data_IF_427627533310
#
_entry.id   IF_427627533310
#
_cell.length_a   1.000
_cell.length_b   1.000
_cell.length_c   1.000
_cell.angle_alpha   90.00
_cell.angle_beta   90.00
_cell.angle_gamma   90.00
#
_symmetry.space_group_name_H-M   'P 1'
#
loop_
_entity.id
_entity.type
_entity.pdbx_description
1 polymer ?
#
# COMPACT_ATOMS: atom_id res chain seq x y z
N UNK A 1 10.07 7.92 1.25
CA UNK A 1 8.76 7.39 0.37
C UNK A 1 9.30 6.50 -0.82
N UNK A 2 9.45 5.79 -1.30
CA UNK A 2 9.20 4.31 -2.25
C UNK A 2 7.91 4.02 -2.94
N UNK A 3 7.87 3.94 -4.02
CA UNK A 3 6.68 3.09 -4.62
C UNK A 3 6.70 2.29 -6.24
N UNK A 4 6.50 1.10 -5.60
CA UNK A 4 7.00 0.64 -7.51
C UNK A 4 5.91 -0.41 -7.68
N UNK A 5 5.66 -0.28 -8.96
CA UNK A 5 4.69 -1.31 -9.17
C UNK A 5 5.27 -2.77 -9.19
N UNK A 6 4.70 -4.01 -8.96
CA UNK A 6 5.10 -5.56 -8.35
C UNK A 6 4.41 -5.70 -9.47
N UNK A 7 2.89 -5.34 -10.38
CA UNK A 7 1.82 -6.03 -10.93
C UNK A 7 0.85 -5.14 -11.74
N UNK A 8 1.04 -4.90 -12.85
CA UNK A 8 -0.47 -4.79 -13.54
C UNK A 8 -1.43 -5.58 -14.44
N UNK A 9 -2.20 -4.93 -15.04
CA UNK A 9 -2.73 -5.46 -16.22
C UNK A 9 -2.14 -5.41 -17.27
N UNK A 10 -1.82 -6.17 -18.10
CA UNK A 10 -0.88 -6.01 -19.47
C UNK A 10 -2.33 -5.45 -20.52
N UNK A 11 -1.38 -4.77 -20.89
CA UNK A 11 -1.91 -3.49 -22.08
C UNK A 11 -3.00 -3.09 -21.21
N UNK A 12 -3.44 -2.34 -20.38
CA UNK A 12 -4.41 -2.02 -19.54
C UNK A 12 -5.41 -1.10 -20.62
N UNK A 13 -4.49 -0.11 -21.90
CA UNK A 13 -5.74 0.64 -22.46
C UNK A 13 -6.71 -0.26 -23.20
N UNK A 14 -5.64 -1.38 -23.80
CA UNK A 14 -6.55 -2.08 -24.82
C UNK A 14 -7.29 -3.04 -24.08
N UNK A 15 -7.01 -3.21 -22.79
CA UNK A 15 -7.68 -4.26 -22.29
C UNK A 15 -8.94 -3.68 -21.67
N UNK A 16 -9.03 -2.52 -21.41
CA UNK A 16 -9.86 -1.44 -21.32
C UNK A 16 -11.18 -1.26 -22.62
N UNK A 17 -10.69 -0.60 -23.56
CA UNK A 17 -11.12 -0.49 -24.81
C UNK A 17 -11.82 -1.30 -25.22
N UNK A 18 -11.51 -2.61 -25.16
CA UNK A 18 -11.70 -3.97 -25.85
C UNK A 18 -12.80 -4.26 -24.66
N UNK A 19 -12.99 -4.52 -23.75
CA UNK A 19 -14.01 -4.75 -22.76
C UNK A 19 -15.47 -3.81 -23.00
N UNK A 20 -14.81 -2.77 -23.05
CA UNK A 20 -15.91 -1.35 -23.00
C UNK A 20 -16.68 -1.73 -24.47
N UNK A 21 -15.94 -1.72 -25.66
CA UNK A 21 -16.43 -2.02 -27.10
C UNK A 21 -17.46 -3.29 -27.16
N UNK A 22 -17.08 -4.38 -26.29
CA UNK A 22 -18.14 -5.72 -26.38
C UNK A 22 -19.47 -4.89 -25.73
N UNK A 23 -20.02 -4.09 -25.06
CA UNK A 23 -21.31 -3.65 -24.37
C UNK A 23 -21.69 -3.24 -25.73
N UNK A 24 -21.34 -2.40 -26.49
CA UNK A 24 -21.85 -1.67 -27.38
C UNK A 24 -21.44 -2.15 -28.85
N UNK A 25 -20.74 -3.32 -29.12
CA UNK A 25 -20.66 -3.74 -30.37
C UNK A 25 -21.77 -5.19 -30.79
N UNK A 26 -21.49 -5.61 -32.02
CA UNK A 26 -22.75 -6.32 -32.62
C UNK A 26 -21.50 -7.65 -32.41
N UNK A 27 -20.41 -7.42 -33.09
CA UNK A 27 -19.27 -7.95 -33.61
C UNK A 27 -18.64 -9.03 -32.39
N UNK A 28 -17.94 -9.92 -32.51
CA UNK A 28 -17.62 -10.61 -31.42
C UNK A 28 -15.90 -10.21 -30.96
N UNK A 29 -15.31 -10.92 -29.94
CA UNK A 29 -14.17 -10.42 -29.43
C UNK A 29 -13.10 -9.92 -30.38
N UNK A 30 -12.88 -11.36 -31.23
CA UNK A 30 -11.68 -11.44 -32.31
C UNK A 30 -11.82 -10.19 -33.33
N UNK A 31 -13.00 -9.88 -33.74
CA UNK A 31 -12.78 -9.05 -34.79
C UNK A 31 -12.83 -7.42 -34.28
N UNK A 32 -13.53 -7.21 -32.98
CA UNK A 32 -13.06 -6.04 -31.86
C UNK A 32 -11.48 -6.22 -31.83
N UNK A 33 -10.68 -6.81 -31.58
CA UNK A 33 -9.08 -6.82 -31.34
C UNK A 33 -8.67 -6.65 -32.69
N UNK A 34 -9.08 -7.00 -33.73
CA UNK A 34 -8.30 -7.07 -34.86
C UNK A 34 -8.25 -5.41 -35.27
N UNK A 35 -9.15 -4.59 -35.04
CA UNK A 35 -9.57 -3.62 -35.44
C UNK A 35 -8.90 -2.43 -34.30
N UNK A 36 -8.56 -2.62 -33.43
CA UNK A 36 -7.93 -1.54 -32.45
C UNK A 36 -6.80 -1.90 -32.37
N UNK A 37 -5.80 -0.63 -32.86
CA UNK A 37 -4.78 0.28 -33.32
C UNK A 37 -4.78 0.86 -31.99
N UNK A 38 -3.72 1.64 -31.58
CA UNK A 38 -3.41 2.41 -30.56
C UNK A 38 -4.06 3.86 -30.69
N UNK A 39 -3.96 4.30 -32.07
CA UNK A 39 -4.98 5.60 -32.12
C UNK A 39 -6.24 5.72 -31.56
N UNK A 40 -6.90 4.37 -32.40
CA UNK A 40 -8.44 3.61 -31.97
C UNK A 40 -9.10 3.53 -30.98
N UNK A 41 -7.45 2.90 -29.94
CA UNK A 41 -7.72 2.57 -28.18
C UNK A 41 -8.15 4.27 -27.67
N UNK A 42 -7.13 5.00 -28.27
CA UNK A 42 -7.21 6.26 -27.03
C UNK A 42 -7.99 7.13 -27.53
N UNK A 43 -8.89 7.18 -29.01
CA UNK A 43 -10.03 7.98 -29.53
C UNK A 43 -11.12 7.89 -28.72
N UNK A 44 -11.22 6.11 -28.40
CA UNK A 44 -12.17 5.87 -27.56
C UNK A 44 -12.25 5.73 -26.10
N UNK A 45 -11.01 5.82 -25.22
CA UNK A 45 -11.39 6.03 -24.06
C UNK A 45 -11.24 7.50 -23.62
N UNK A 46 -11.02 8.35 -24.47
CA UNK A 46 -10.97 9.79 -24.49
C UNK A 46 -12.58 9.95 -24.27
N UNK A 47 -13.14 9.34 -25.27
CA UNK A 47 -14.42 9.46 -25.38
C UNK A 47 -15.45 8.80 -24.27
N UNK A 48 -15.05 7.63 -23.75
CA UNK A 48 -15.82 7.11 -22.48
C UNK A 48 -15.53 8.07 -21.54
N UNK A 49 -14.05 8.59 -21.34
CA UNK A 49 -14.05 9.41 -19.87
C UNK A 49 -14.77 11.09 -19.94
N UNK A 50 -14.89 11.07 -21.69
CA UNK A 50 -15.73 12.36 -21.79
C UNK A 50 -17.26 12.20 -21.57
N UNK A 51 -17.72 10.98 -21.26
CA UNK A 51 -18.93 10.81 -20.64
C UNK A 51 -19.19 10.16 -19.50
N UNK A 52 -18.17 10.65 -18.93
CA UNK A 52 -18.33 9.94 -17.77
C UNK A 52 -18.65 8.56 -17.40
N UNK A 53 -18.30 7.78 -18.11
CA UNK A 53 -18.15 6.35 -18.26
C UNK A 53 -17.11 5.31 -17.48
N UNK A 54 -17.48 5.76 -16.31
CA UNK A 54 -15.89 5.25 -15.64
C UNK A 54 -16.17 3.81 -15.62
N UNK A 55 -16.92 2.97 -15.34
CA UNK A 55 -17.06 1.49 -15.45
C UNK A 55 -16.19 0.65 -15.85
N UNK A 56 -15.81 0.88 -17.42
CA UNK A 56 -14.72 0.04 -18.12
C UNK A 56 -13.00 0.08 -17.31
N UNK A 57 -12.90 1.25 -16.95
CA UNK A 57 -11.73 0.83 -16.33
C UNK A 57 -11.57 0.57 -14.77
N UNK A 58 -12.15 0.03 -14.86
CA UNK A 58 -11.93 -1.54 -13.29
C UNK A 58 -11.62 -2.88 -14.35
N UNK A 59 -11.91 -3.01 -15.40
CA UNK A 59 -10.90 -3.87 -16.08
C UNK A 59 -9.40 -3.93 -16.02
N UNK A 60 -8.93 -2.80 -15.51
CA UNK A 60 -7.65 -2.19 -15.23
C UNK A 60 -6.51 -2.44 -14.03
N UNK A 61 -6.05 -3.36 -13.07
CA UNK A 61 -5.86 -3.15 -12.01
C UNK A 61 -4.10 -3.11 -11.78
N UNK A 62 -3.87 -2.60 -11.04
CA UNK A 62 -1.95 -2.24 -11.17
C UNK A 62 -2.45 -2.30 -9.18
N UNK A 63 -0.90 -3.39 -9.23
CA UNK A 63 -0.17 -3.59 -7.60
C UNK A 63 0.91 -2.82 -6.98
N UNK A 64 0.96 -2.23 -6.29
CA UNK A 64 1.97 -1.20 -5.88
C UNK A 64 2.70 -1.52 -4.49
N UNK A 65 4.25 -1.75 -4.84
CA UNK A 65 4.87 -1.67 -3.16
C UNK A 65 5.23 -0.57 -2.72
N UNK A 66 5.04 -0.21 -1.60
CA UNK A 66 5.11 1.26 -1.15
C UNK A 66 5.77 0.99 0.47
N UNK A 67 7.56 1.50 0.58
CA UNK A 67 8.67 1.54 1.80
C UNK A 67 8.11 3.27 1.68
N UNK A 68 8.63 3.48 3.41
CA UNK A 68 9.95 4.60 3.81
C UNK A 68 8.29 5.74 4.19
N UNK A 69 6.91 5.22 4.46
CA UNK A 69 5.81 6.01 5.14
C UNK A 69 5.86 5.78 6.28
N UNK A 70 5.08 6.77 6.96
CA UNK A 70 4.81 6.37 8.63
C UNK A 70 3.35 5.58 8.50
N UNK A 71 3.12 5.31 9.91
CA UNK A 71 2.26 3.68 10.45
C UNK A 71 1.04 4.79 10.42
N UNK A 72 0.72 6.28 10.72
CA UNK A 72 -0.38 6.88 10.57
C UNK A 72 -1.01 7.22 9.36
N UNK A 73 0.10 7.23 8.15
CA UNK A 73 -0.45 7.30 6.49
C UNK A 73 -1.13 6.07 6.31
N UNK A 74 -0.36 4.87 6.40
CA UNK A 74 -0.59 3.39 6.07
C UNK A 74 -2.39 3.38 6.97
N UNK A 75 -2.57 3.39 8.07
CA UNK A 75 -3.84 3.81 8.79
C UNK A 75 -5.18 4.12 8.39
N UNK A 76 -4.44 5.52 7.70
CA UNK A 76 -5.52 6.32 7.37
C UNK A 76 -5.61 5.61 5.28
N UNK A 77 -4.65 5.32 4.68
CA UNK A 77 -4.58 4.81 3.44
C UNK A 77 -5.67 3.29 3.18
N UNK A 78 -5.24 2.76 4.23
CA UNK A 78 -6.50 1.22 4.62
C UNK A 78 -7.73 1.80 4.42
N UNK A 79 -8.35 2.34 4.83
CA UNK A 79 -9.33 3.17 4.66
C UNK A 79 -10.32 3.41 3.14
N UNK A 80 -9.35 3.71 2.38
CA UNK A 80 -9.89 3.87 0.97
C UNK A 80 -10.35 2.53 -0.03
N UNK A 81 -11.76 2.17 0.17
CA UNK A 81 -11.82 0.73 0.30
C UNK A 81 -12.35 0.22 -1.00
N UNK A 82 -11.61 1.33 -2.38
CA UNK A 82 -11.36 1.24 -3.85
C UNK A 82 -10.32 0.40 -4.19
N UNK A 83 -9.31 -0.24 -2.87
CA UNK A 83 -8.44 -1.49 -3.09
C UNK A 83 -8.46 -2.02 -2.09
N UNK A 84 -7.42 -3.30 -2.25
CA UNK A 84 -7.04 -4.07 -0.86
C UNK A 84 -5.45 -3.60 -0.65
N UNK A 85 -4.94 -4.09 0.59
CA UNK A 85 -4.07 -3.68 1.24
C UNK A 85 -3.78 -4.62 1.97
N UNK A 86 -2.58 -5.20 1.57
CA UNK A 86 -1.54 -5.91 2.38
C UNK A 86 -0.66 -4.72 3.38
N UNK A 87 -0.61 -5.01 4.78
CA UNK A 87 0.73 -3.95 5.65
C UNK A 87 1.17 -4.97 5.86
N UNK A 88 2.37 -4.59 6.41
CA UNK A 88 3.65 -5.46 7.43
C UNK A 88 3.00 -5.34 9.01
N UNK A 89 2.65 -6.59 9.51
CA UNK A 89 2.18 -6.40 10.80
C UNK A 89 3.03 -6.53 11.90
N UNK A 90 2.65 -5.67 12.49
CA UNK A 90 3.67 -5.53 13.99
C UNK A 90 3.58 -6.79 14.96
N UNK A 91 2.32 -7.54 15.15
CA UNK A 91 2.45 -8.65 15.63
C UNK A 91 3.88 -9.87 15.06
N UNK A 92 3.80 -9.67 13.89
CA UNK A 92 4.73 -10.89 13.29
C UNK A 92 6.53 -10.99 12.83
N UNK A 93 6.73 -9.11 12.90
CA UNK A 93 7.85 -8.61 12.47
C UNK A 93 8.23 -8.10 13.83
N UNK A 94 9.48 -8.41 14.18
CA UNK A 94 10.12 -7.72 15.45
C UNK A 94 11.08 -6.63 14.97
N UNK A 95 10.77 -5.80 15.69
CA UNK A 95 11.67 -4.57 14.81
C UNK A 95 12.73 -4.14 16.15
N UNK A 96 14.37 -4.73 15.45
CA UNK A 96 14.87 -4.61 16.64
C UNK A 96 15.40 -3.49 17.02
N UNK A 97 15.09 -2.28 15.56
CA UNK A 97 15.49 -0.81 15.63
C UNK A 97 14.25 -0.46 14.56
N UNK A 98 13.20 0.40 15.04
CA UNK A 98 12.33 0.67 13.95
C UNK A 98 12.94 1.73 13.24
N UNK A 99 12.45 1.84 11.89
CA UNK A 99 12.47 3.68 10.96
C UNK A 99 11.21 4.31 11.47
N UNK A 100 11.21 5.60 11.94
CA UNK A 100 10.50 6.50 11.94
C UNK A 100 10.90 7.80 11.12
N UNK A 101 9.78 7.76 10.53
CA UNK A 101 9.52 9.00 9.26
C UNK A 101 9.30 10.40 10.22
N UNK A 102 9.55 11.55 9.89
CA UNK A 102 10.35 13.12 10.12
C UNK A 102 9.14 13.35 9.45
N UNK A 103 7.68 14.02 10.48
CA UNK A 103 7.09 14.91 8.86
C UNK A 103 7.84 16.32 8.82
N UNK A 104 7.63 16.44 7.59
CA UNK A 104 7.88 17.48 6.43
C UNK A 104 7.97 18.94 7.43
N UNK A 105 6.97 18.84 8.36
CA UNK A 105 6.71 20.31 8.95
C UNK A 105 7.66 20.43 10.23
N UNK A 106 8.31 18.74 10.89
CA UNK A 106 9.24 18.91 11.78
C UNK A 106 10.34 18.89 11.42
N UNK A 107 10.45 18.20 10.27
CA UNK A 107 11.98 18.31 9.98
C UNK A 107 12.56 20.05 9.13
N UNK A 108 11.44 20.89 8.93
CA UNK A 108 12.26 22.20 8.87
C UNK A 108 12.34 23.08 9.64
N UNK A 109 11.75 22.41 10.98
CA UNK A 109 12.64 23.21 12.22
C UNK A 109 13.36 22.75 13.51
N UNK A 110 14.79 23.06 13.04
CA UNK A 110 15.94 22.23 13.70
C UNK A 110 15.66 21.25 15.46
N UNK A 111 14.97 22.33 16.38
CA UNK A 111 14.39 22.52 17.66
C UNK A 111 13.32 21.21 17.23
N UNK A 112 12.46 21.33 16.79
CA UNK A 112 10.97 20.35 16.43
C UNK A 112 11.67 19.13 16.25
N UNK A 113 12.31 18.77 15.54
CA UNK A 113 12.82 17.96 14.74
C UNK A 113 14.24 17.16 16.16
N UNK A 114 14.83 18.00 16.88
CA UNK A 114 15.96 17.39 17.92
C UNK A 114 14.82 16.68 18.77
N UNK A 115 13.92 17.24 19.45
CA UNK A 115 12.60 16.92 20.41
C UNK A 115 12.08 15.83 20.07
N UNK A 116 11.62 15.34 18.43
CA UNK A 116 11.07 14.79 17.48
C UNK A 116 11.82 13.23 17.35
N UNK A 117 13.00 13.54 17.46
CA UNK A 117 13.87 12.34 17.20
C UNK A 117 14.68 11.42 19.12
N UNK A 118 14.54 12.27 20.02
CA UNK A 118 14.58 12.36 20.84
C UNK A 118 13.60 11.21 21.73
N UNK A 119 12.59 11.73 21.71
CA UNK A 119 11.32 10.85 21.95
C UNK A 119 11.30 9.85 21.34
N UNK A 120 11.33 9.39 19.68
CA UNK A 120 11.79 8.28 19.16
C UNK A 120 12.87 7.35 20.01
N UNK A 121 13.66 8.09 19.94
CA UNK A 121 15.23 7.14 20.74
C UNK A 121 14.33 6.58 22.37
N UNK A 122 13.45 7.27 22.84
CA UNK A 122 13.56 7.00 24.29
C UNK A 122 12.47 6.20 24.20
N UNK A 123 11.22 6.09 23.16
CA UNK A 123 9.80 5.07 22.95
C UNK A 123 10.56 3.51 22.61
N UNK A 124 11.83 3.49 21.72
CA UNK A 124 12.56 2.54 20.89
C UNK A 124 13.13 2.11 22.72
N UNK A 125 13.82 2.61 23.60
CA UNK A 125 14.21 2.06 24.36
C UNK A 125 13.86 1.53 25.75
N UNK A 126 12.16 2.33 25.77
CA UNK A 126 11.26 2.15 26.39
C UNK A 126 10.63 0.42 25.98
N UNK A 127 10.69 0.13 24.84
CA UNK A 127 10.29 -1.25 24.45
C UNK A 127 11.30 -2.09 24.78
N UNK A 128 12.36 -1.58 23.95
CA UNK A 128 13.51 -2.73 24.41
C UNK A 128 13.71 -2.82 26.05
N UNK A 129 13.01 -2.10 27.23
CA UNK A 129 13.39 -2.30 28.64
C UNK A 129 11.84 -2.86 29.25
N UNK A 130 11.00 -2.82 27.88
CA UNK A 130 9.69 -3.74 28.54
C UNK A 130 9.84 -5.27 27.87
N UNK A 131 10.33 -5.94 26.75
CA UNK A 131 10.43 -6.81 25.97
C UNK A 131 11.29 -7.75 27.15
N UNK A 132 12.93 -6.92 27.21
CA UNK A 132 13.15 -8.05 28.21
C UNK A 132 12.70 -8.37 29.84
N UNK A 133 11.97 -7.25 30.05
CA UNK A 133 11.59 -7.42 31.35
C UNK A 133 10.45 -8.88 30.94
N UNK A 134 9.45 -8.87 30.08
CA UNK A 134 8.59 -9.61 30.09
C UNK A 134 9.13 -11.45 28.73
N UNK A 135 10.28 -10.93 28.84
CA UNK A 135 11.08 -12.56 28.05
C UNK A 135 11.26 -12.97 29.83
N UNK A 136 12.22 -12.21 30.80
CA UNK A 136 12.15 -12.68 31.05
C UNK A 136 11.57 -13.48 32.59
N UNK A 137 10.01 -12.58 32.50
CA UNK A 137 8.88 -13.07 33.22
C UNK A 137 8.18 -14.43 32.88
N UNK A 138 7.87 -14.48 31.20
CA UNK A 138 7.45 -15.47 30.59
C UNK A 138 8.58 -17.11 30.37
N UNK A 139 9.96 -16.65 30.78
CA UNK A 139 10.71 -17.72 30.29
C UNK A 139 10.65 -18.53 32.08
N UNK A 140 10.12 -17.83 33.05
CA UNK A 140 9.87 -18.58 34.07
C UNK A 140 8.48 -19.31 33.94
N UNK A 141 7.71 -19.31 33.12
CA UNK A 141 6.18 -20.15 32.49
C UNK A 141 6.40 -21.10 32.24
N UNK A 142 7.62 -21.32 31.18
CA UNK A 142 7.76 -22.37 29.84
C UNK A 142 6.96 -21.77 28.60
N UNK A 143 6.79 -20.63 28.62
CA UNK A 143 6.08 -19.96 27.15
C UNK A 143 7.16 -19.09 26.33
N UNK A 144 6.69 -19.71 25.26
CA UNK A 144 7.87 -19.89 23.93
C UNK A 144 7.77 -17.94 23.60
N UNK A 145 8.92 -17.80 23.15
CA UNK A 145 9.63 -16.30 22.78
C UNK A 145 8.40 -15.96 21.58
N UNK A 146 8.06 -16.90 20.82
CA UNK A 146 6.63 -16.42 19.89
C UNK A 146 5.49 -16.10 20.13
N UNK A 147 4.96 -16.53 21.51
CA UNK A 147 3.68 -16.17 22.05
C UNK A 147 3.88 -14.75 23.21
N UNK A 148 4.91 -14.20 23.51
CA UNK A 148 4.58 -13.22 23.98
C UNK A 148 4.40 -12.11 23.32
N UNK A 149 5.42 -12.11 21.61
CA UNK A 149 5.39 -11.26 20.62
C UNK A 149 4.22 -10.62 20.15
N UNK A 150 3.06 -12.09 20.35
CA UNK A 150 1.18 -12.10 19.73
C UNK A 150 0.84 -11.70 20.47
N UNK A 151 0.96 -11.95 21.74
CA UNK A 151 0.03 -11.34 23.09
C UNK A 151 0.33 -9.64 23.65
N UNK A 152 1.54 -9.17 23.53
CA UNK A 152 1.65 -7.95 23.73
C UNK A 152 1.63 -6.41 22.81
N UNK A 153 0.45 -7.03 21.79
CA UNK A 153 0.06 -5.99 20.82
C UNK A 153 -1.64 -6.14 21.01
#
# INVERSE_FOLDING_TARGET
>A
MKVKIIAHTEFPEETIAKSAKLCYSRVGVDEISEKLDEDSTNKFLNMLMGFSHMSPLEHASFTFAVEGVSRTLTHQLVRHRIASYSQQSQRYVRLNHFEYIVPPQIEKNPKAKEIFIRTMEEDQKAYDDLVEILIEENSKEDILEDEIYRDGT
#
